data_IF_326951712385
#
_entry.id   IF_326951712385
#
_cell.length_a   1.000
_cell.length_b   1.000
_cell.length_c   1.000
_cell.angle_alpha   90.00
_cell.angle_beta   90.00
_cell.angle_gamma   90.00
#
_symmetry.space_group_name_H-M   'P 1'
#
loop_
_entity.id
_entity.type
_entity.pdbx_description
1 polymer ?
#
# COMPACT_ATOMS: atom_id res chain seq x y z
N UNK A 1 -7.54 36.55 -25.54
CA UNK A 1 -7.67 35.39 -24.57
C UNK A 1 -8.88 36.73 -23.42
N UNK A 2 -9.85 35.87 -23.27
CA UNK A 2 -10.78 35.90 -22.42
C UNK A 2 -10.12 36.00 -21.32
N UNK A 3 -9.46 36.84 -20.42
CA UNK A 3 -9.82 37.04 -19.05
C UNK A 3 -10.77 36.76 -18.14
N UNK A 4 -11.64 35.49 -17.84
CA UNK A 4 -13.03 35.51 -17.62
C UNK A 4 -12.44 36.10 -16.08
N UNK A 5 -13.38 37.08 -15.99
CA UNK A 5 -14.15 37.68 -14.08
C UNK A 5 -13.95 36.47 -13.86
N UNK A 6 -13.08 35.72 -12.44
CA UNK A 6 -13.05 34.54 -12.51
C UNK A 6 -14.07 35.12 -10.93
N UNK A 7 -15.09 34.56 -10.95
CA UNK A 7 -16.47 34.75 -9.69
C UNK A 7 -15.52 34.19 -8.30
N UNK A 8 -15.19 35.25 -7.31
CA UNK A 8 -14.40 35.00 -6.62
C UNK A 8 -15.17 33.97 -5.28
N UNK A 9 -15.27 32.81 -5.50
CA UNK A 9 -16.06 31.64 -4.91
C UNK A 9 -15.61 31.68 -3.64
N UNK A 10 -16.21 31.68 -2.92
CA UNK A 10 -15.54 31.33 -1.52
C UNK A 10 -15.35 30.06 -0.61
N UNK A 11 -14.39 30.03 0.24
CA UNK A 11 -13.92 28.63 0.11
C UNK A 11 -14.66 28.01 0.51
N UNK A 12 -14.72 26.39 0.46
CA UNK A 12 -15.42 25.46 1.22
C UNK A 12 -14.61 24.68 1.53
N UNK A 13 -15.24 23.42 2.54
CA UNK A 13 -14.26 22.51 3.08
C UNK A 13 -14.38 21.18 1.77
N UNK A 14 -15.09 21.66 0.75
CA UNK A 14 -15.06 20.46 -0.30
C UNK A 14 -13.52 20.97 -0.76
N UNK A 15 -13.06 22.17 -1.20
CA UNK A 15 -11.86 22.38 -1.63
C UNK A 15 -10.79 21.95 -0.62
N UNK A 16 -10.97 21.78 0.44
CA UNK A 16 -9.57 21.46 1.34
C UNK A 16 -9.41 19.90 0.85
N UNK A 17 -10.85 18.89 0.66
CA UNK A 17 -10.75 17.57 0.37
C UNK A 17 -10.18 17.90 -0.93
N UNK A 18 -10.38 18.31 -1.67
CA UNK A 18 -10.06 18.25 -3.12
C UNK A 18 -8.06 18.59 -3.17
N UNK A 19 -7.62 19.72 -2.46
CA UNK A 19 -5.97 19.85 -2.21
C UNK A 19 -5.80 18.78 -1.75
N UNK A 20 -5.93 18.45 -0.29
CA UNK A 20 -5.72 17.31 0.11
C UNK A 20 -5.69 15.85 -0.82
N UNK A 21 -6.32 15.49 -1.95
CA UNK A 21 -6.66 14.07 -2.78
C UNK A 21 -5.18 14.51 -3.62
N UNK A 22 -5.23 16.27 -3.82
CA UNK A 22 -4.45 16.40 -5.49
C UNK A 22 -2.94 15.88 -4.70
N UNK A 23 -2.88 16.36 -3.05
CA UNK A 23 -1.71 16.33 -2.28
C UNK A 23 -1.22 14.97 -2.32
N UNK A 24 -1.78 13.89 -2.28
CA UNK A 24 -1.99 12.27 -2.07
C UNK A 24 -1.44 11.83 -3.00
N UNK A 25 -2.42 12.31 -3.82
CA UNK A 25 -2.25 11.28 -5.62
C UNK A 25 -0.40 12.05 -6.12
N UNK A 26 -0.26 13.48 -6.01
CA UNK A 26 1.28 14.17 -6.39
C UNK A 26 2.53 13.17 -5.53
N UNK A 27 1.97 13.16 -4.67
CA UNK A 27 2.91 12.41 -3.67
C UNK A 27 3.52 10.98 -3.94
N UNK A 28 2.17 10.13 -4.42
CA UNK A 28 2.50 8.87 -4.10
C UNK A 28 2.49 8.44 -5.69
N UNK A 29 2.54 9.40 -6.66
CA UNK A 29 3.15 9.36 -8.18
C UNK A 29 4.33 9.49 -7.84
N UNK A 30 4.83 10.79 -7.39
CA UNK A 30 6.49 10.74 -7.10
C UNK A 30 7.02 10.00 -6.24
N UNK A 31 6.85 8.67 -5.90
CA UNK A 31 7.47 8.02 -5.49
C UNK A 31 8.74 7.37 -5.34
N UNK A 32 8.82 7.41 -7.29
CA UNK A 32 10.47 6.89 -7.68
C UNK A 32 11.34 7.83 -7.14
N UNK A 33 10.91 9.51 -7.15
CA UNK A 33 11.75 10.63 -7.18
C UNK A 33 11.86 10.25 -5.33
N UNK A 34 11.12 9.99 -4.60
CA UNK A 34 11.40 9.81 -3.23
C UNK A 34 12.71 8.75 -2.83
N UNK A 35 11.99 7.64 -3.42
CA UNK A 35 13.33 6.54 -3.64
C UNK A 35 14.77 6.47 -4.24
N UNK A 36 15.23 7.46 -4.49
CA UNK A 36 16.44 7.82 -5.33
C UNK A 36 17.25 8.78 -4.34
N UNK A 37 16.38 9.54 -3.16
CA UNK A 37 17.14 9.91 -3.03
C UNK A 37 18.00 9.60 -1.62
N UNK A 38 19.59 9.75 -1.98
CA UNK A 38 20.31 9.64 -1.27
C UNK A 38 20.61 9.17 0.14
N UNK A 39 19.80 10.32 1.10
CA UNK A 39 19.76 9.89 2.62
C UNK A 39 18.44 8.65 3.24
N UNK A 40 17.93 8.19 1.74
CA UNK A 40 17.07 7.04 1.81
C UNK A 40 17.44 5.83 1.43
N UNK A 41 18.73 6.00 1.08
CA UNK A 41 19.29 4.60 0.12
C UNK A 41 19.54 3.23 1.08
N UNK A 42 19.85 3.67 2.57
CA UNK A 42 20.58 2.92 3.83
C UNK A 42 18.84 2.31 4.10
N UNK A 43 17.63 2.76 3.97
CA UNK A 43 16.38 2.31 4.37
C UNK A 43 15.50 1.74 3.72
N UNK A 44 15.87 1.66 1.45
CA UNK A 44 15.96 1.15 0.59
C UNK A 44 15.81 -0.15 0.73
N UNK A 45 15.73 -1.30 1.77
CA UNK A 45 16.00 -2.34 1.58
C UNK A 45 14.77 -3.04 1.23
N UNK A 46 14.89 -3.79 0.19
CA UNK A 46 13.40 -4.92 0.11
C UNK A 46 12.49 -3.95 -0.59
N UNK A 47 13.11 -3.41 -2.02
CA UNK A 47 12.19 -2.47 -2.77
C UNK A 47 11.77 -1.23 -2.64
N UNK A 48 12.00 -0.69 -1.69
CA UNK A 48 11.38 0.39 -1.04
C UNK A 48 9.65 0.48 -0.17
N UNK A 49 9.63 -1.15 0.29
CA UNK A 49 8.58 -1.25 1.78
C UNK A 49 8.22 -0.60 2.19
N UNK A 50 9.16 -0.17 3.23
CA UNK A 50 9.70 0.53 4.10
C UNK A 50 9.49 1.69 4.30
N UNK A 51 10.13 2.44 3.05
CA UNK A 51 9.66 4.11 3.07
C UNK A 51 8.16 3.76 2.36
N UNK A 52 7.36 3.46 1.42
CA UNK A 52 5.94 2.98 1.00
C UNK A 52 5.36 3.35 2.63
N UNK A 53 5.20 2.16 3.26
CA UNK A 53 4.80 2.71 4.58
C UNK A 53 4.98 3.76 5.39
N UNK A 54 5.99 4.02 5.53
CA UNK A 54 6.23 5.59 6.38
C UNK A 54 5.53 6.51 5.52
N UNK A 55 5.92 6.77 3.86
CA UNK A 55 4.86 7.82 3.25
C UNK A 55 3.28 7.73 3.51
N UNK A 56 2.64 6.47 3.97
CA UNK A 56 1.42 6.43 3.83
C UNK A 56 0.93 6.52 5.58
N UNK A 57 1.86 6.28 6.48
CA UNK A 57 1.68 7.20 7.67
C UNK A 57 1.80 8.09 8.10
N UNK A 58 3.00 8.94 7.17
CA UNK A 58 2.80 10.46 7.16
C UNK A 58 1.53 11.31 6.37
N UNK A 59 1.17 10.99 5.54
CA UNK A 59 -0.04 11.28 4.99
C UNK A 59 -1.25 10.78 5.78
N UNK A 60 -1.56 9.57 6.15
CA UNK A 60 -2.59 9.39 6.80
C UNK A 60 -2.62 10.23 7.98
N UNK A 61 -1.66 10.59 8.58
CA UNK A 61 -1.43 11.58 9.82
C UNK A 61 -1.84 13.20 9.45
N UNK A 62 -1.25 13.16 8.18
CA UNK A 62 -1.68 15.04 7.38
C UNK A 62 -3.39 15.05 7.60
N UNK A 63 -3.56 13.76 6.77
CA UNK A 63 -5.02 13.87 6.56
C UNK A 63 -6.32 13.52 7.39
N UNK A 64 -5.74 13.11 8.95
CA UNK A 64 -6.49 12.99 9.83
C UNK A 64 -7.00 14.02 10.92
N UNK A 65 -6.43 15.07 10.32
CA UNK A 65 -7.18 16.46 11.00
C UNK A 65 -7.67 17.16 9.96
N UNK A 66 -8.29 16.49 8.88
CA UNK A 66 -9.23 17.22 7.98
C UNK A 66 -10.55 16.16 8.81
N UNK A 67 -12.38 16.78 8.63
CA UNK A 67 -13.40 15.88 8.75
C UNK A 67 -13.47 14.86 7.02
N UNK A 68 -13.68 13.90 7.39
CA UNK A 68 -14.25 13.08 5.93
C UNK A 68 -13.06 12.63 4.96
N UNK A 69 -11.79 12.63 5.74
CA UNK A 69 -11.00 12.51 4.81
C UNK A 69 -9.82 11.27 5.76
N UNK A 70 -10.37 10.80 6.38
CA UNK A 70 -9.91 9.35 7.01
C UNK A 70 -9.61 8.43 6.22
N UNK A 71 -9.89 8.11 5.39
CA UNK A 71 -9.69 6.69 4.20
C UNK A 71 -9.22 6.92 3.36
N UNK A 72 -8.95 8.63 2.48
CA UNK A 72 -8.66 8.97 1.48
C UNK A 72 -7.24 8.55 1.02
N UNK A 73 -5.96 8.27 1.64
CA UNK A 73 -4.53 7.38 1.40
C UNK A 73 -4.63 6.57 1.04
N UNK A 74 -5.76 5.58 1.36
CA UNK A 74 -6.15 4.17 1.61
C UNK A 74 -6.65 4.59 0.18
N UNK A 75 -7.72 4.65 -0.15
CA UNK A 75 -8.31 5.04 -1.18
C UNK A 75 -7.49 5.06 -2.76
N UNK A 76 -6.57 5.79 -2.51
CA UNK A 76 -5.42 6.75 -3.11
C UNK A 76 -4.66 5.44 -3.23
N UNK A 77 -3.85 5.26 -1.86
CA UNK A 77 -3.49 3.54 -2.42
C UNK A 77 -4.01 2.66 -3.32
N UNK A 78 -5.00 1.88 -3.17
CA UNK A 78 -5.94 1.17 -3.37
C UNK A 78 -6.20 1.23 -4.76
N UNK A 79 -6.20 2.36 -5.38
CA UNK A 79 -6.53 2.97 -7.08
C UNK A 79 -5.00 2.49 -7.83
N UNK A 80 -3.90 3.15 -7.09
CA UNK A 80 -2.53 3.01 -7.81
C UNK A 80 -2.18 1.10 -7.91
N UNK A 81 -2.55 0.50 -6.95
CA UNK A 81 -1.89 -0.74 -6.83
C UNK A 81 -3.29 -1.66 -8.00
N UNK A 82 -3.98 -1.10 -8.73
CA UNK A 82 -4.52 -1.92 -9.32
C UNK A 82 -4.11 -1.49 -11.21
N UNK A 83 -3.49 -0.41 -11.24
CA UNK A 83 -2.66 0.05 -12.00
C UNK A 83 -1.65 -0.83 -13.28
N UNK A 84 -1.71 -1.68 -13.07
CA UNK A 84 -0.78 -2.68 -13.63
C UNK A 84 -1.74 -2.97 -15.19
N UNK A 85 -2.65 -2.88 -15.08
CA UNK A 85 -3.45 -2.65 -16.79
C UNK A 85 -4.71 -2.05 -16.88
N UNK A 86 -4.59 -0.59 -17.27
CA UNK A 86 -5.83 0.03 -18.07
C UNK A 86 -4.71 1.38 -18.75
N UNK A 87 -4.03 0.99 -19.83
CA UNK A 87 -4.17 1.78 -21.20
C UNK A 87 -4.84 1.06 -21.94
N UNK A 88 -6.13 1.01 -22.66
CA UNK A 88 -7.09 0.54 -23.74
C UNK A 88 -8.37 1.71 -23.61
N UNK A 89 -8.43 2.58 -23.71
CA UNK A 89 -9.53 3.30 -24.34
C UNK A 89 -9.68 2.60 -25.93
N UNK A 90 -10.82 2.01 -25.88
CA UNK A 90 -11.59 1.92 -27.50
C UNK A 90 -12.87 1.84 -27.18
N UNK A 91 -13.81 2.88 -27.27
CA UNK A 91 -14.87 2.97 -27.73
C UNK A 91 -15.64 1.90 -28.72
N UNK A 92 -16.21 0.98 -28.59
CA UNK A 92 -17.43 0.35 -29.98
C UNK A 92 -16.97 -0.85 -30.48
N UNK A 93 -18.21 -1.53 -29.48
CA UNK A 93 -19.40 -2.50 -30.25
C UNK A 93 -18.71 -3.83 -30.04
N UNK A 94 -20.13 -4.80 -29.63
CA UNK A 94 -19.89 -5.78 -29.99
C UNK A 94 -19.98 -7.51 -28.81
N UNK A 95 -21.29 -7.44 -28.05
CA UNK A 95 -21.57 -8.68 -27.71
C UNK A 95 -20.81 -9.82 -27.23
N UNK A 96 -21.54 -10.70 -26.61
CA UNK A 96 -20.86 -11.76 -25.97
C UNK A 96 -20.63 -13.18 -26.50
N UNK A 97 -19.53 -13.94 -26.37
CA UNK A 97 -19.50 -15.01 -27.23
C UNK A 97 -19.01 -15.74 -26.14
N UNK A 98 -20.13 -16.72 -25.43
CA UNK A 98 -19.48 -18.16 -24.65
C UNK A 98 -18.54 -18.62 -24.35
N UNK A 99 -18.59 -19.30 -23.40
CA UNK A 99 -17.32 -20.23 -22.85
C UNK A 99 -17.44 -21.61 -23.81
N UNK A 100 -16.84 -22.37 -23.37
CA UNK A 100 -16.72 -24.18 -23.80
C UNK A 100 -16.32 -24.44 -22.42
N UNK A 101 -17.23 -25.00 -22.40
CA UNK A 101 -16.62 -26.21 -21.12
C UNK A 101 -16.13 -27.65 -21.40
N UNK A 102 -15.44 -27.75 -20.75
CA UNK A 102 -14.53 -28.93 -20.67
C UNK A 102 -14.60 -30.01 -19.55
N UNK A 103 -15.25 -31.38 -19.51
CA UNK A 103 -15.67 -32.56 -18.62
C UNK A 103 -14.29 -32.93 -18.18
N UNK A 104 -14.50 -33.30 -16.83
CA UNK A 104 -13.85 -33.73 -16.12
C UNK A 104 -13.08 -35.77 -16.73
N UNK A 105 -11.66 -35.63 -17.24
CA UNK A 105 -10.86 -36.87 -17.26
C UNK A 105 -10.37 -37.34 -15.69
N UNK A 106 -10.97 -38.52 -15.43
CA UNK A 106 -10.79 -39.74 -14.57
C UNK A 106 -9.10 -40.17 -15.06
N UNK A 107 -8.42 -40.23 -14.00
CA UNK A 107 -7.30 -41.30 -13.56
C UNK A 107 -5.86 -41.11 -13.22
N UNK A 108 -5.34 -41.46 -12.30
CA UNK A 108 -4.03 -42.09 -11.70
C UNK A 108 -3.70 -40.90 -11.21
N UNK A 109 -3.47 -41.13 -9.54
CA UNK A 109 -2.95 -41.96 -8.44
C UNK A 109 -1.29 -41.99 -8.64
N UNK A 110 -0.72 -41.88 -7.74
CA UNK A 110 0.30 -42.42 -6.74
C UNK A 110 0.75 -41.13 -5.62
N UNK A 111 0.49 -41.03 -4.46
CA UNK A 111 1.17 -42.20 -3.47
C UNK A 111 2.94 -41.33 -2.51
N UNK A 112 2.73 -41.14 -1.69
CA UNK A 112 3.65 -40.98 -0.72
C UNK A 112 4.09 -39.77 -0.32
N UNK A 113 4.51 -39.20 0.91
CA UNK A 113 5.12 -39.58 2.12
C UNK A 113 4.59 -38.58 2.85
N UNK A 114 4.51 -39.14 4.43
CA UNK A 114 4.60 -38.67 5.53
C UNK A 114 6.10 -38.12 6.62
N UNK A 115 6.40 -37.89 7.24
CA UNK A 115 7.29 -37.66 8.42
C UNK A 115 7.62 -36.55 8.72
N UNK A 116 8.35 -35.87 9.58
CA UNK A 116 8.15 -35.80 11.66
C UNK A 116 8.98 -34.66 12.10
N UNK A 117 8.22 -34.25 13.71
CA UNK A 117 8.34 -34.52 14.44
C UNK A 117 9.66 -33.90 15.14
N UNK A 118 9.96 -32.88 15.95
CA UNK A 118 10.61 -32.68 16.72
C UNK A 118 11.33 -31.12 16.71
N UNK A 119 12.29 -30.68 17.48
CA UNK A 119 12.38 -30.89 18.97
C UNK A 119 12.72 -29.32 20.14
N UNK A 120 12.60 -29.71 21.11
CA UNK A 120 13.30 -28.51 22.42
C UNK A 120 14.68 -27.79 21.11
N UNK A 121 14.46 -26.52 21.90
CA UNK A 121 16.12 -26.02 22.32
C UNK A 121 15.78 -25.70 23.62
N UNK A 122 16.43 -25.64 24.81
CA UNK A 122 16.89 -25.36 26.29
C UNK A 122 17.70 -24.39 26.00
N UNK A 123 17.85 -23.89 26.93
CA UNK A 123 19.01 -22.58 27.96
C UNK A 123 20.01 -21.63 27.37
N UNK A 124 19.37 -20.73 28.02
CA UNK A 124 20.32 -19.77 28.35
C UNK A 124 19.81 -18.68 29.26
N UNK A 125 20.32 -18.57 30.48
CA UNK A 125 20.60 -17.48 31.44
C UNK A 125 20.89 -18.19 32.92
N UNK A 126 21.79 -18.30 33.09
CA UNK A 126 22.47 -18.48 33.89
C UNK A 126 23.28 -16.50 34.29
N UNK A 127 23.03 -16.69 35.83
CA UNK A 127 23.80 -15.38 36.67
C UNK A 127 24.14 -13.91 35.93
N UNK A 128 24.01 -13.22 36.69
CA UNK A 128 23.77 -11.97 36.79
C UNK A 128 23.66 -11.58 38.67
N UNK A 129 24.84 -11.89 39.30
CA UNK A 129 25.23 -11.11 40.46
C UNK A 129 24.45 -9.72 40.96
N UNK A 130 24.12 -10.18 42.32
CA UNK A 130 25.43 -9.68 43.49
C UNK A 130 24.64 -7.90 43.58
N UNK A 131 24.43 -8.00 44.89
CA UNK A 131 24.20 -6.37 46.01
C UNK A 131 22.80 -6.65 45.90
N UNK A 132 22.11 -6.30 46.59
CA UNK A 132 22.51 -5.34 48.23
C UNK A 132 21.87 -5.45 49.51
N UNK A 133 22.84 -5.54 50.55
CA UNK A 133 22.52 -5.78 51.86
C UNK A 133 22.42 -4.83 52.38
N UNK A 134 21.49 -4.28 52.96
CA UNK A 134 21.05 -3.23 54.14
C UNK A 134 19.76 -2.48 53.98
N UNK A 135 19.03 -3.53 54.70
CA UNK A 135 18.55 -2.84 56.27
C UNK A 135 17.56 -3.67 57.55
#
# INVERSE_FOLDING_TARGET
MPAGNSVNTPWESKHDLAVLRSIVQSTLSSRSTIYASDDLAEVNNNGGDRINKKIQQILGKLVSTYPGAENMVKEEVGKMGRGGERKAADEGSGSPTKSPKRTPSTGGAKKGRASRKGAEAEEEAEEEDLEDESS
#
